data_IF_882457593219
#
_entry.id   IF_882457593219
#
_cell.length_a   1.000
_cell.length_b   1.000
_cell.length_c   1.000
_cell.angle_alpha   90.00
_cell.angle_beta   90.00
_cell.angle_gamma   90.00
#
_symmetry.space_group_name_H-M   'P 1'
#
loop_
_entity.id
_entity.type
_entity.pdbx_description
1 polymer ?
#
# COMPACT_ATOMS: atom_id res chain seq x y z
N UNK A 1 7.95 -42.64 -24.44
CA UNK A 1 7.36 -42.16 -25.23
C UNK A 1 6.44 -41.23 -25.48
N UNK A 2 6.87 -39.88 -25.77
CA UNK A 2 6.24 -38.43 -25.84
C UNK A 2 5.10 -38.51 -26.97
N UNK A 3 3.69 -38.75 -26.98
CA UNK A 3 3.06 -39.00 -28.07
C UNK A 3 2.54 -37.44 -28.51
N UNK A 4 2.97 -37.34 -30.06
CA UNK A 4 2.64 -36.22 -30.70
C UNK A 4 0.90 -35.62 -30.66
N UNK A 5 0.93 -34.56 -30.00
CA UNK A 5 -0.53 -33.59 -30.08
C UNK A 5 -0.95 -33.56 -31.22
N UNK A 6 -1.29 -34.36 -32.15
CA UNK A 6 -1.94 -33.70 -33.17
C UNK A 6 -3.19 -32.72 -33.00
N UNK A 7 -2.52 -32.17 -33.82
CA UNK A 7 -3.98 -31.02 -33.77
C UNK A 7 -4.40 -31.22 -35.38
N UNK A 8 -6.20 -31.32 -34.80
CA UNK A 8 -6.86 -31.36 -36.09
C UNK A 8 -6.80 -30.43 -36.86
N UNK A 9 -6.54 -30.52 -38.42
CA UNK A 9 -6.80 -29.52 -39.31
C UNK A 9 -8.12 -29.05 -39.36
N UNK A 10 -8.24 -27.66 -39.06
CA UNK A 10 -9.83 -27.41 -39.37
C UNK A 10 -10.96 -26.38 -38.25
N UNK A 11 -10.31 -26.88 -37.05
CA UNK A 11 -10.46 -26.46 -36.03
C UNK A 11 -10.57 -24.73 -35.52
N UNK A 12 -11.24 -24.40 -34.82
CA UNK A 12 -11.42 -22.95 -34.47
C UNK A 12 -9.96 -22.71 -33.29
N UNK A 13 -8.96 -21.80 -33.49
CA UNK A 13 -7.97 -22.06 -32.69
C UNK A 13 -8.63 -22.07 -31.46
N UNK A 14 -7.59 -22.73 -30.31
CA UNK A 14 -8.33 -22.59 -28.85
C UNK A 14 -7.67 -21.38 -28.27
N UNK A 15 -8.38 -20.80 -27.99
CA UNK A 15 -7.86 -19.45 -26.80
C UNK A 15 -7.36 -20.16 -25.96
N UNK A 16 -6.40 -19.48 -25.49
CA UNK A 16 -5.11 -19.42 -24.63
C UNK A 16 -6.24 -19.14 -22.66
N UNK A 17 -6.86 -17.94 -22.94
CA UNK A 17 -7.80 -17.63 -21.90
C UNK A 17 -9.42 -17.83 -22.11
N UNK A 18 -10.23 -18.49 -21.79
CA UNK A 18 -11.09 -18.48 -21.57
C UNK A 18 -12.18 -17.41 -21.13
N UNK A 19 -12.95 -16.39 -21.28
CA UNK A 19 -13.68 -15.23 -21.08
C UNK A 19 -14.92 -15.62 -20.80
N UNK A 20 -15.61 -16.55 -20.15
CA UNK A 20 -16.89 -17.27 -20.32
C UNK A 20 -17.73 -16.32 -19.48
N UNK A 21 -17.43 -15.87 -18.29
CA UNK A 21 -18.46 -15.44 -17.69
C UNK A 21 -18.74 -13.56 -17.74
N UNK A 22 -19.58 -12.90 -17.62
CA UNK A 22 -19.91 -11.73 -17.91
C UNK A 22 -20.89 -10.98 -16.85
N UNK A 23 -20.06 -9.78 -16.82
CA UNK A 23 -20.31 -8.88 -15.49
C UNK A 23 -21.62 -7.63 -16.49
N UNK A 24 -22.56 -7.62 -15.34
CA UNK A 24 -23.15 -6.13 -16.38
C UNK A 24 -22.80 -4.94 -15.27
N UNK A 25 -22.75 -4.14 -15.85
CA UNK A 25 -22.78 -2.47 -15.57
C UNK A 25 -23.50 -1.43 -15.62
N UNK A 26 -24.45 -1.51 -14.74
CA UNK A 26 -25.74 -0.23 -14.62
C UNK A 26 -25.30 0.92 -14.39
N UNK A 27 -25.16 2.13 -15.79
CA UNK A 27 -24.71 3.43 -15.73
C UNK A 27 -25.89 4.44 -16.30
N UNK A 28 -25.44 5.62 -16.14
CA UNK A 28 -26.75 7.04 -17.12
C UNK A 28 -25.93 7.11 -17.93
N UNK A 29 -26.68 7.55 -18.92
CA UNK A 29 -26.04 8.42 -20.34
C UNK A 29 -24.57 8.98 -20.61
N UNK A 30 -24.59 9.87 -19.61
CA UNK A 30 -23.34 10.29 -19.51
C UNK A 30 -22.33 9.66 -18.71
N UNK A 31 -22.28 8.45 -18.17
CA UNK A 31 -21.39 7.80 -17.60
C UNK A 31 -20.97 7.12 -18.82
N UNK A 32 -22.26 6.09 -19.34
CA UNK A 32 -21.50 5.95 -20.78
C UNK A 32 -20.82 6.41 -21.76
N UNK A 33 -20.88 7.35 -21.88
CA UNK A 33 -20.29 8.32 -23.04
C UNK A 33 -18.66 8.54 -22.35
N UNK A 34 -18.47 8.90 -21.48
CA UNK A 34 -17.23 9.00 -20.20
C UNK A 34 -16.78 8.00 -20.81
N UNK A 35 -16.51 6.99 -20.13
CA UNK A 35 -16.44 5.45 -20.11
C UNK A 35 -15.83 5.28 -21.69
N UNK A 36 -16.49 5.35 -23.06
CA UNK A 36 -16.59 5.07 -23.96
C UNK A 36 -15.51 6.34 -24.77
N UNK A 37 -15.49 7.49 -24.13
CA UNK A 37 -14.18 8.22 -24.56
C UNK A 37 -13.08 7.61 -24.43
N UNK A 38 -13.20 7.58 -22.51
CA UNK A 38 -11.64 6.70 -22.08
C UNK A 38 -11.13 6.07 -22.53
N UNK A 39 -12.12 4.66 -22.87
CA UNK A 39 -11.91 3.51 -23.61
C UNK A 39 -11.30 4.10 -25.06
N UNK A 40 -11.77 4.60 -25.97
CA UNK A 40 -11.26 5.27 -27.07
C UNK A 40 -9.52 5.80 -27.03
N UNK A 41 -9.26 6.55 -25.78
CA UNK A 41 -8.34 7.40 -25.28
C UNK A 41 -7.28 6.17 -25.50
N UNK A 42 -7.67 5.72 -24.71
CA UNK A 42 -6.34 4.12 -24.88
C UNK A 42 -6.50 2.86 -25.76
N UNK A 43 -7.24 3.21 -26.65
CA UNK A 43 -7.79 2.29 -27.71
C UNK A 43 -8.39 0.97 -27.27
N UNK A 44 -8.23 0.80 -26.54
CA UNK A 44 -9.10 -0.25 -26.42
C UNK A 44 -10.51 -0.30 -26.09
N UNK A 45 -11.42 -1.75 -26.28
CA UNK A 45 -12.78 -1.63 -25.89
C UNK A 45 -13.16 -1.50 -24.93
N UNK A 46 -14.41 -0.71 -24.10
CA UNK A 46 -15.18 -0.60 -22.83
C UNK A 46 -14.94 -1.57 -22.25
N UNK A 47 -15.02 -3.17 -22.49
CA UNK A 47 -15.02 -4.02 -22.07
C UNK A 47 -13.43 -5.01 -21.27
N UNK A 48 -12.58 -4.48 -22.44
CA UNK A 48 -11.07 -3.95 -21.92
C UNK A 48 -10.98 -3.21 -21.08
N UNK A 49 -11.14 -1.69 -21.21
CA UNK A 49 -11.33 -0.49 -20.63
C UNK A 49 -11.80 -1.04 -18.95
N UNK A 50 -12.84 -1.30 -18.80
CA UNK A 50 -13.12 -1.18 -17.62
C UNK A 50 -12.65 -2.58 -16.64
N UNK A 51 -11.75 -3.91 -17.66
CA UNK A 51 -11.82 -4.83 -16.86
C UNK A 51 -10.18 -4.37 -16.50
N UNK A 52 -8.97 -3.52 -17.07
CA UNK A 52 -7.77 -3.33 -16.94
C UNK A 52 -7.91 -2.59 -15.80
N UNK A 53 -9.04 -1.87 -15.67
CA UNK A 53 -8.83 -0.36 -14.81
C UNK A 53 -9.54 -1.13 -13.40
N UNK A 54 -10.63 -2.30 -13.66
CA UNK A 54 -10.85 -3.15 -11.97
C UNK A 54 -9.28 -3.75 -11.96
N UNK A 55 -8.18 -4.20 -12.57
CA UNK A 55 -7.48 -5.00 -12.22
C UNK A 55 -6.16 -4.10 -11.80
N UNK A 56 -6.20 -2.99 -12.01
CA UNK A 56 -5.07 -1.92 -11.66
C UNK A 56 -5.58 -0.52 -10.95
N UNK A 57 -7.03 -0.68 -10.83
CA UNK A 57 -7.84 0.40 -9.76
C UNK A 57 -7.10 0.34 -8.24
N UNK A 58 -6.52 0.90 -7.84
CA UNK A 58 -6.30 1.23 -6.14
C UNK A 58 -7.40 1.23 -5.60
N UNK A 59 -8.67 0.52 -4.87
CA UNK A 59 -9.25 1.04 -4.32
C UNK A 59 -8.83 1.26 -3.16
N UNK A 60 -8.80 2.45 -2.08
CA UNK A 60 -8.67 3.35 -1.44
C UNK A 60 -10.05 2.38 -0.27
N UNK A 61 -10.00 1.20 -0.07
CA UNK A 61 -10.55 0.63 0.69
C UNK A 61 -10.33 1.43 2.04
N UNK A 62 -11.57 2.15 2.74
CA UNK A 62 -11.76 2.62 3.92
C UNK A 62 -11.24 2.01 5.32
N UNK A 63 -10.21 0.96 5.13
CA UNK A 63 -8.93 1.04 5.99
C UNK A 63 -8.43 1.81 6.54
N UNK A 64 -8.67 2.82 6.98
CA UNK A 64 -7.92 3.47 7.75
C UNK A 64 -7.40 3.34 8.81
N UNK A 65 -6.85 1.58 9.11
CA UNK A 65 -6.01 0.96 9.57
C UNK A 65 -4.38 1.19 9.00
N UNK A 66 -3.58 2.26 9.49
CA UNK A 66 -2.31 1.61 9.20
C UNK A 66 -1.62 0.85 9.14
N UNK A 67 -0.93 0.49 8.11
CA UNK A 67 -0.41 -1.26 8.09
C UNK A 67 0.19 -1.27 9.30
N UNK A 68 0.06 -3.06 9.86
CA UNK A 68 0.56 -3.40 11.17
C UNK A 68 2.25 -2.48 11.91
N UNK A 69 2.69 -3.07 10.46
CA UNK A 69 4.55 -2.01 10.96
C UNK A 69 4.40 -0.33 11.33
N UNK A 70 3.74 0.10 10.55
CA UNK A 70 3.41 1.83 11.13
C UNK A 70 2.92 1.61 11.88
N UNK A 71 1.61 0.85 12.42
CA UNK A 71 1.14 1.30 13.71
C UNK A 71 2.43 0.60 15.06
N UNK A 72 3.01 -0.11 14.78
CA UNK A 72 4.45 -0.63 15.49
C UNK A 72 5.34 0.32 15.77
N UNK A 73 5.73 0.95 14.78
CA UNK A 73 6.34 2.41 14.51
C UNK A 73 5.61 3.63 15.41
N UNK A 74 4.56 3.79 14.64
CA UNK A 74 3.42 5.01 16.06
C UNK A 74 4.03 4.66 17.54
N UNK A 75 3.65 3.63 17.74
CA UNK A 75 3.62 3.22 19.44
C UNK A 75 4.56 3.61 19.65
N UNK A 76 6.05 2.95 19.23
CA UNK A 76 7.73 3.11 19.71
C UNK A 76 7.76 4.65 19.73
N UNK A 77 7.21 5.18 18.60
CA UNK A 77 7.36 6.77 18.57
C UNK A 77 6.85 7.55 19.74
N UNK A 78 5.88 6.99 19.88
CA UNK A 78 5.00 7.67 21.20
C UNK A 78 6.01 7.47 22.27
N UNK A 79 6.06 5.75 22.98
CA UNK A 79 6.60 5.71 23.92
C UNK A 79 7.92 6.35 24.33
N UNK A 80 9.13 6.83 23.01
CA UNK A 80 10.12 7.76 23.07
C UNK A 80 9.97 9.21 23.40
N UNK A 81 9.12 9.96 22.92
CA UNK A 81 8.46 11.08 23.59
C UNK A 81 8.08 10.83 24.41
N UNK A 82 7.11 10.02 24.99
CA UNK A 82 6.63 9.94 26.67
C UNK A 82 8.10 10.24 27.51
N UNK A 83 9.07 9.64 27.07
CA UNK A 83 10.47 9.30 28.23
C UNK A 83 10.78 11.12 27.98
N UNK A 84 11.18 11.37 26.73
CA UNK A 84 11.85 12.65 26.48
C UNK A 84 10.95 14.06 27.06
N UNK A 85 9.69 13.46 27.27
CA UNK A 85 9.19 14.51 27.76
C UNK A 85 9.03 14.57 29.17
N UNK A 86 8.87 13.26 29.92
CA UNK A 86 9.33 13.20 31.23
C UNK A 86 10.62 13.97 31.58
N UNK A 87 11.35 13.73 30.94
CA UNK A 87 13.39 13.89 31.42
C UNK A 87 12.60 15.93 31.08
N UNK A 88 12.54 16.44 30.04
CA UNK A 88 12.15 17.84 29.57
C UNK A 88 11.23 18.31 30.96
N UNK A 89 10.49 17.76 31.41
CA UNK A 89 9.35 18.33 32.66
C UNK A 89 10.66 18.53 33.48
N UNK A 90 11.53 16.83 34.19
CA UNK A 90 12.54 16.95 34.95
C UNK A 90 13.14 18.35 35.51
N UNK A 91 13.84 18.29 33.64
CA UNK A 91 15.06 19.43 33.51
C UNK A 91 14.22 21.36 33.57
N UNK A 92 12.85 21.66 33.71
CA UNK A 92 12.57 22.70 33.05
C UNK A 92 11.89 22.87 34.95
N UNK A 93 11.79 21.80 35.93
CA UNK A 93 12.04 22.30 37.22
C UNK A 93 13.13 21.95 37.93
N UNK A 94 13.77 23.12 37.32
CA UNK A 94 15.04 23.30 37.86
C UNK A 94 16.29 22.38 38.57
N UNK A 95 15.94 20.80 38.46
CA UNK A 95 16.95 19.80 38.51
C UNK A 95 17.82 19.79 37.61
N UNK A 96 18.67 20.12 37.79
CA UNK A 96 20.11 19.98 36.60
C UNK A 96 20.08 18.50 36.65
N UNK A 97 20.03 17.97 35.30
CA UNK A 97 20.47 16.52 34.47
C UNK A 97 21.25 16.19 35.64
N UNK A 98 21.05 14.75 36.41
CA UNK A 98 22.07 14.09 36.88
C UNK A 98 23.00 13.29 35.82
N UNK A 99 23.95 12.47 36.59
CA UNK A 99 24.89 11.92 35.09
C UNK A 99 24.19 10.29 34.56
N UNK A 100 22.97 9.92 35.08
CA UNK A 100 22.50 9.22 34.66
C UNK A 100 21.28 9.58 33.80
N UNK A 101 20.49 10.68 33.98
CA UNK A 101 19.28 11.35 33.55
C UNK A 101 20.37 11.70 32.03
N UNK A 102 21.62 12.46 31.96
CA UNK A 102 22.54 12.54 30.73
C UNK A 102 22.49 11.40 29.69
N UNK A 103 22.76 9.85 30.68
CA UNK A 103 23.35 8.71 29.90
C UNK A 103 22.09 8.32 29.44
N UNK A 104 20.57 8.74 29.82
CA UNK A 104 19.08 8.06 28.97
C UNK A 104 18.82 9.37 28.02
N UNK A 105 19.12 10.02 28.25
CA UNK A 105 19.01 11.18 27.17
C UNK A 105 19.54 10.81 25.87
N UNK A 106 20.97 10.92 26.24
CA UNK A 106 22.14 9.93 24.72
C UNK A 106 21.10 8.50 24.53
N UNK A 107 20.80 7.55 25.45
CA UNK A 107 20.98 6.20 24.99
C UNK A 107 19.15 6.67 23.97
N UNK A 108 17.93 7.16 24.04
CA UNK A 108 16.71 7.70 23.71
C UNK A 108 16.95 8.29 22.23
N UNK A 109 18.26 8.98 22.76
CA UNK A 109 18.42 9.74 21.18
C UNK A 109 19.56 8.73 20.16
N UNK A 110 19.79 7.76 20.54
CA UNK A 110 20.28 6.62 19.86
C UNK A 110 18.81 5.36 19.42
N UNK A 111 18.15 5.45 20.54
CA UNK A 111 17.00 4.68 20.10
C UNK A 111 16.01 5.30 18.78
N UNK A 112 16.02 6.97 18.82
CA UNK A 112 15.45 7.89 17.96
C UNK A 112 15.79 7.41 16.14
N UNK A 113 16.98 7.30 16.39
CA UNK A 113 17.78 7.24 15.23
C UNK A 113 18.20 5.65 14.42
N UNK A 114 17.93 5.25 15.40
CA UNK A 114 17.75 3.80 15.27
C UNK A 114 16.04 3.51 14.12
N UNK A 115 15.05 4.34 14.93
CA UNK A 115 13.70 3.61 14.85
C UNK A 115 13.78 4.74 13.19
N UNK A 116 14.43 5.52 13.32
CA UNK A 116 14.95 6.42 11.64
C UNK A 116 15.19 5.46 10.76
N UNK A 117 15.96 4.50 11.28
CA UNK A 117 16.87 3.58 9.84
C UNK A 117 15.69 2.39 9.55
N UNK A 118 14.92 1.86 10.49
CA UNK A 118 14.23 0.87 10.47
C UNK A 118 12.73 1.49 9.47
N UNK A 119 12.42 2.66 9.94
CA UNK A 119 11.66 3.27 9.24
C UNK A 119 11.59 3.72 7.68
N UNK A 120 12.78 4.13 7.26
CA UNK A 120 13.48 3.85 6.11
C UNK A 120 13.73 2.93 5.29
N UNK A 121 14.24 1.89 5.71
CA UNK A 121 14.06 0.09 5.62
C UNK A 121 12.78 -0.27 5.10
N UNK A 122 12.16 0.15 6.16
CA UNK A 122 10.70 -0.75 5.49
C UNK A 122 9.75 -0.25 5.02
N UNK A 123 9.78 1.72 4.89
CA UNK A 123 8.97 2.36 4.01
C UNK A 123 9.57 2.11 2.44
N UNK A 124 10.47 1.83 1.99
CA UNK A 124 11.33 1.28 0.81
C UNK A 124 10.40 0.62 -0.54
#
# INVERSE_FOLDING_TARGET
MNTPNEKNKGGRPRKEVKRSYRLRVACSALELQIIEAKARQVRLTVSEFLREAAFNSHIDTRQKTLPKEVLDFAAQLSHLAANINSLAYKNNAAQAFNAFERTELRQLAAQVKELTLDIKNNLR
#
